data_IF_123157860976
#
_entry.id   IF_123157860976
#
_cell.length_a   1.000
_cell.length_b   1.000
_cell.length_c   1.000
_cell.angle_alpha   90.00
_cell.angle_beta   90.00
_cell.angle_gamma   90.00
#
_symmetry.space_group_name_H-M   'P 1'
#
loop_
_entity.id
_entity.type
_entity.pdbx_description
1 polymer ?
#
# COMPACT_ATOMS: atom_id res chain seq x y z
N UNK A 1 12.27 19.99 -38.38
CA UNK A 1 11.57 20.26 -36.35
C UNK A 1 12.06 21.75 -35.76
N UNK A 2 11.12 22.29 -35.70
CA UNK A 2 11.18 23.53 -35.55
C UNK A 2 11.42 23.58 -33.66
N UNK A 3 12.45 23.63 -33.27
CA UNK A 3 13.14 23.41 -31.59
C UNK A 3 12.53 24.69 -31.02
N UNK A 4 11.39 25.06 -31.07
CA UNK A 4 10.45 25.76 -29.70
C UNK A 4 10.53 25.16 -28.30
N UNK A 5 11.57 26.42 -27.58
CA UNK A 5 11.83 26.15 -26.46
C UNK A 5 10.12 26.56 -25.30
N UNK A 6 9.66 25.44 -24.68
CA UNK A 6 8.94 25.56 -23.98
C UNK A 6 9.18 25.71 -22.65
N UNK A 7 8.74 26.42 -22.26
CA UNK A 7 8.78 26.52 -20.49
C UNK A 7 7.74 25.71 -19.88
N UNK A 8 7.70 25.07 -19.45
CA UNK A 8 7.10 24.33 -18.19
C UNK A 8 7.40 24.67 -16.52
N UNK A 9 6.41 24.21 -15.64
CA UNK A 9 6.73 24.84 -14.24
C UNK A 9 7.62 22.82 -14.26
N UNK A 10 8.24 23.12 -13.43
CA UNK A 10 8.72 22.06 -12.71
C UNK A 10 8.35 20.87 -11.97
N UNK A 11 6.75 21.44 -11.61
CA UNK A 11 6.21 20.53 -11.39
C UNK A 11 5.14 19.50 -13.01
N UNK A 12 5.54 19.89 -13.29
CA UNK A 12 4.78 19.73 -15.02
C UNK A 12 5.67 18.45 -15.76
N UNK A 13 7.39 19.41 -15.66
CA UNK A 13 8.55 18.25 -15.84
C UNK A 13 8.33 16.94 -15.50
N UNK A 14 8.50 17.35 -14.07
CA UNK A 14 8.24 15.85 -13.39
C UNK A 14 7.59 14.68 -13.56
N UNK A 15 6.19 15.61 -13.71
CA UNK A 15 5.10 14.47 -13.91
C UNK A 15 5.35 13.90 -15.47
N UNK A 16 5.92 14.57 -16.35
CA UNK A 16 5.69 14.04 -17.40
C UNK A 16 7.37 12.86 -16.96
N UNK A 17 8.62 13.26 -16.53
CA UNK A 17 9.55 12.75 -16.56
C UNK A 17 8.83 11.16 -15.68
N UNK A 18 7.87 11.46 -14.46
CA UNK A 18 7.19 10.22 -13.59
C UNK A 18 6.64 8.84 -14.46
N UNK A 19 5.93 9.85 -15.72
CA UNK A 19 4.84 9.18 -16.53
C UNK A 19 5.99 7.96 -17.42
N UNK A 20 6.64 8.60 -17.83
CA UNK A 20 8.30 7.91 -18.58
C UNK A 20 8.71 6.69 -17.88
N UNK A 21 9.29 6.86 -16.54
CA UNK A 21 9.65 6.01 -15.48
C UNK A 21 8.43 4.93 -14.93
N UNK A 22 7.43 5.48 -15.02
CA UNK A 22 6.18 4.47 -14.42
C UNK A 22 6.12 3.39 -15.55
N UNK A 23 6.27 3.88 -16.68
CA UNK A 23 5.83 3.01 -18.20
C UNK A 23 7.05 1.61 -18.53
N UNK A 24 8.25 2.67 -17.15
CA UNK A 24 9.39 1.59 -17.80
C UNK A 24 9.24 0.18 -16.18
N UNK A 25 9.01 0.82 -15.03
CA UNK A 25 9.06 -0.26 -13.70
C UNK A 25 7.92 -0.83 -13.54
N UNK A 26 6.82 -0.23 -13.91
CA UNK A 26 5.21 -0.85 -13.50
C UNK A 26 4.96 -2.10 -13.44
N UNK A 27 5.50 -2.86 -14.80
CA UNK A 27 5.08 -4.21 -15.31
C UNK A 27 5.73 -4.91 -14.44
N UNK A 28 7.52 -4.41 -14.12
CA UNK A 28 8.40 -5.24 -12.70
C UNK A 28 8.29 -5.23 -11.46
N UNK A 29 7.80 -4.18 -11.01
CA UNK A 29 7.92 -3.69 -9.64
C UNK A 29 7.06 -4.24 -8.63
N UNK A 30 7.27 -5.80 -7.56
CA UNK A 30 6.33 -6.43 -6.94
C UNK A 30 5.77 -5.09 -6.24
N UNK A 31 4.58 -4.97 -5.97
CA UNK A 31 3.82 -4.72 -5.05
C UNK A 31 3.85 -5.68 -3.60
N UNK A 32 3.78 -4.57 -2.47
CA UNK A 32 3.89 -4.48 -1.29
C UNK A 32 2.62 -3.75 -0.19
N UNK A 33 2.38 -4.19 0.52
CA UNK A 33 1.57 -3.11 1.63
C UNK A 33 2.40 -2.49 2.53
N UNK A 34 2.33 -1.00 2.97
CA UNK A 34 3.13 -0.64 3.69
C UNK A 34 1.84 0.63 4.36
N UNK A 35 1.82 0.62 5.54
CA UNK A 35 0.81 1.74 5.94
C UNK A 35 1.61 2.51 6.95
N UNK A 36 1.59 3.43 6.47
CA UNK A 36 2.29 4.89 6.79
C UNK A 36 1.61 4.71 8.68
N UNK A 37 2.31 5.88 9.45
CA UNK A 37 1.35 6.51 10.64
C UNK A 37 0.36 4.99 11.34
N UNK A 38 0.81 3.97 11.47
CA UNK A 38 -0.50 2.91 11.60
C UNK A 38 -1.10 3.13 12.81
N UNK A 39 -2.64 2.81 12.69
CA UNK A 39 -3.38 2.31 13.65
C UNK A 39 -3.67 1.12 13.77
N UNK A 40 -3.74 0.62 14.89
CA UNK A 40 -4.37 -0.52 15.35
C UNK A 40 -5.45 -1.03 15.38
N UNK A 41 -6.43 -1.88 14.63
CA UNK A 41 -7.60 -1.43 14.71
C UNK A 41 -7.88 -3.12 14.66
N UNK A 42 -9.48 -3.46 15.23
CA UNK A 42 -9.93 -4.76 15.34
C UNK A 42 -11.43 -4.69 14.32
N UNK A 43 -11.51 -5.77 13.43
CA UNK A 43 -12.73 -5.91 13.12
C UNK A 43 -13.66 -7.06 13.58
N UNK A 44 -14.36 -6.39 13.99
CA UNK A 44 -15.50 -7.62 14.55
C UNK A 44 -15.94 -8.35 14.27
N UNK A 45 -15.96 -9.67 14.45
CA UNK A 45 -16.92 -10.65 14.21
C UNK A 45 -15.80 -11.15 12.10
N UNK A 46 -14.99 -10.31 11.81
CA UNK A 46 -13.86 -10.93 10.76
C UNK A 46 -13.65 -12.26 10.74
N UNK A 47 -13.63 -12.80 9.64
CA UNK A 47 -13.60 -14.44 10.08
C UNK A 47 -11.59 -14.73 9.93
N UNK A 48 -11.54 -16.10 10.48
CA UNK A 48 -9.65 -15.93 10.25
C UNK A 48 -9.92 -16.14 8.55
N UNK A 49 -8.58 -16.00 7.71
CA UNK A 49 -8.29 -16.51 6.55
C UNK A 49 -7.31 -16.50 6.35
N UNK A 50 -6.57 -17.49 4.94
CA UNK A 50 -5.64 -17.83 4.51
C UNK A 50 -5.91 -17.38 3.01
N UNK A 51 -5.33 -16.43 2.53
CA UNK A 51 -5.22 -15.90 1.45
C UNK A 51 -4.07 -15.39 0.80
N UNK A 52 -3.69 -15.95 -0.54
CA UNK A 52 -2.56 -15.54 -1.24
C UNK A 52 -2.66 -14.51 -2.11
N UNK A 53 -1.84 -13.33 -1.82
CA UNK A 53 -2.37 -12.16 -2.86
C UNK A 53 -1.02 -12.47 -3.70
N UNK A 54 -1.11 -11.78 -4.88
CA UNK A 54 0.06 -11.36 -6.00
C UNK A 54 0.83 -10.85 -5.61
N UNK A 55 2.28 -10.95 -5.96
CA UNK A 55 2.74 -10.14 -6.37
C UNK A 55 2.84 -8.70 -7.03
N UNK A 56 2.17 -9.07 -8.05
CA UNK A 56 1.54 -8.02 -9.56
C UNK A 56 0.52 -8.24 -9.68
N UNK A 57 -0.45 -7.82 -10.09
CA UNK A 57 -1.85 -7.44 -10.49
C UNK A 57 -2.08 -8.27 -12.08
N UNK A 58 -1.11 -8.11 -13.25
CA UNK A 58 -0.75 -8.55 -14.41
C UNK A 58 -0.14 -10.11 -14.73
N UNK A 59 1.18 -10.25 -13.47
CA UNK A 59 1.66 -11.34 -13.14
C UNK A 59 0.97 -12.23 -12.06
N UNK A 60 -0.12 -13.06 -11.82
CA UNK A 60 -1.03 -13.73 -10.76
C UNK A 60 -0.53 -15.11 -10.86
N UNK A 61 0.99 -14.82 -10.01
CA UNK A 61 2.01 -16.10 -9.97
C UNK A 61 1.29 -16.49 -7.93
N UNK A 62 0.65 -15.44 -7.14
CA UNK A 62 0.59 -15.36 -6.17
C UNK A 62 1.96 -14.51 -5.07
N UNK A 63 2.80 -15.65 -4.08
CA UNK A 63 3.80 -15.39 -3.63
C UNK A 63 3.77 -14.76 -2.30
N UNK A 64 2.55 -14.11 -1.88
CA UNK A 64 2.09 -13.64 -0.72
C UNK A 64 0.98 -13.94 0.44
N UNK A 65 1.37 -15.13 1.26
CA UNK A 65 0.65 -15.95 2.14
C UNK A 65 0.72 -15.23 2.76
N UNK A 66 -1.42 -14.93 3.92
CA UNK A 66 -1.27 -13.99 4.97
C UNK A 66 -2.42 -14.88 5.86
N UNK A 67 -2.28 -15.04 7.12
CA UNK A 67 -3.03 -15.44 8.05
C UNK A 67 -3.69 -14.64 9.01
N UNK A 68 -5.00 -13.91 8.28
CA UNK A 68 -5.96 -13.04 8.49
C UNK A 68 -6.55 -13.21 9.84
N UNK A 69 -6.48 -12.80 11.03
CA UNK A 69 -7.74 -12.47 12.36
C UNK A 69 -8.50 -11.66 12.45
N UNK A 70 -8.80 -10.99 13.26
CA UNK A 70 -9.72 -9.33 13.40
C UNK A 70 -8.70 -8.46 13.32
N UNK A 71 -7.59 -8.52 13.77
CA UNK A 71 -6.66 -7.10 14.07
C UNK A 71 -5.90 -6.58 12.50
N UNK A 72 -5.83 -5.33 12.77
CA UNK A 72 -5.57 -4.98 11.10
C UNK A 72 -4.19 -3.91 11.78
N UNK A 73 -3.35 -3.11 10.94
CA UNK A 73 -2.93 -1.63 10.56
C UNK A 73 -3.71 -1.47 9.51
N UNK A 74 -3.91 0.06 9.87
CA UNK A 74 -4.87 0.62 8.43
C UNK A 74 -3.89 2.05 8.63
N UNK A 75 -3.56 3.49 7.62
CA UNK A 75 -3.19 4.39 7.98
C UNK A 75 -3.97 5.10 8.73
N UNK A 76 -3.26 6.27 9.40
CA UNK A 76 -4.07 6.95 9.97
C UNK A 76 -4.87 8.39 9.19
N UNK A 77 -4.29 7.91 7.89
CA UNK A 77 -4.94 9.07 6.62
C UNK A 77 -6.08 8.99 6.27
N UNK A 78 -6.13 7.40 6.40
CA UNK A 78 -7.66 6.67 5.84
C UNK A 78 -8.62 7.22 6.96
N UNK A 79 -9.28 7.93 6.92
CA UNK A 79 -10.46 8.68 8.06
C UNK A 79 -11.92 7.76 7.38
N UNK A 80 -11.92 7.08 8.29
CA UNK A 80 -12.94 6.11 8.81
C UNK A 80 -14.43 6.71 9.26
N UNK A 81 -15.50 7.10 8.65
CA UNK A 81 -16.88 7.26 8.90
C UNK A 81 -18.03 6.46 9.33
N UNK A 82 -18.84 7.20 10.44
CA UNK A 82 -19.60 6.41 10.80
C UNK A 82 -20.60 5.92 10.16
N UNK A 83 -21.34 4.64 9.71
CA UNK A 83 -22.51 4.56 8.78
C UNK A 83 -21.35 4.17 7.28
N UNK A 84 -20.47 4.49 6.82
CA UNK A 84 -19.66 3.95 5.99
C UNK A 84 -19.24 2.89 5.68
N UNK A 85 -19.93 1.93 4.16
CA UNK A 85 -18.66 1.23 4.31
C UNK A 85 -17.34 1.14 3.05
N UNK A 86 -16.62 0.24 3.96
CA UNK A 86 -14.89 -0.13 3.42
C UNK A 86 -14.82 -1.29 3.11
N UNK A 87 -13.70 -1.26 1.99
CA UNK A 87 -13.16 -2.85 1.79
C UNK A 87 -11.47 -3.06 1.66
N UNK A 88 -11.01 -3.78 2.90
CA UNK A 88 -10.09 -4.28 3.24
C UNK A 88 -9.39 -5.22 1.35
N UNK A 89 -8.41 -4.08 0.76
CA UNK A 89 -8.02 -4.97 -0.83
C UNK A 89 -7.54 -6.45 -0.46
N UNK A 90 -8.46 -7.28 -1.53
CA UNK A 90 -8.19 -8.22 -1.80
C UNK A 90 -8.86 -9.13 -0.70
N UNK A 91 -9.38 -8.75 0.41
CA UNK A 91 -9.97 -9.78 1.64
C UNK A 91 -11.46 -9.32 1.94
N UNK A 92 -12.05 -8.34 1.97
CA UNK A 92 -13.03 -8.07 2.84
C UNK A 92 -14.13 -6.66 2.76
N UNK A 93 -15.34 -6.58 3.06
CA UNK A 93 -15.68 -5.44 3.52
C UNK A 93 -16.02 -5.34 4.63
N UNK A 94 -15.97 -4.33 5.37
CA UNK A 94 -16.80 -3.77 6.85
C UNK A 94 -17.19 -2.34 6.59
N UNK A 95 -18.08 -2.18 7.30
CA UNK A 95 -18.64 -0.88 7.97
C UNK A 95 -18.60 -0.44 9.53
N UNK A 96 -18.43 0.73 9.59
CA UNK A 96 -18.21 1.40 10.80
C UNK A 96 -19.71 1.76 11.16
N UNK A 97 -19.83 1.15 12.81
CA UNK A 97 -21.48 1.10 13.38
C UNK A 97 -20.90 1.60 14.76
N UNK A 98 -21.72 2.62 15.44
CA UNK A 98 -21.70 3.34 16.45
C UNK A 98 -19.56 3.47 16.71
N UNK A 99 -18.81 3.48 15.95
CA UNK A 99 -17.14 3.94 16.60
C UNK A 99 -16.91 2.10 16.00
N UNK A 100 -17.19 1.14 16.16
CA UNK A 100 -16.98 0.05 15.61
C UNK A 100 -16.49 -0.41 14.41
N UNK A 101 -16.23 -1.19 14.28
CA UNK A 101 -15.40 -1.68 12.65
C UNK A 101 -15.96 -2.95 12.54
N UNK A 102 -17.09 -3.74 11.81
CA UNK A 102 -18.01 -4.67 11.40
C UNK A 102 -17.32 -5.39 10.58
N UNK A 103 -17.33 -6.59 10.36
CA UNK A 103 -17.21 -7.25 9.06
C UNK A 103 -18.39 -7.47 8.54
N UNK A 104 -18.74 -7.38 7.16
CA UNK A 104 -19.40 -7.40 6.23
C UNK A 104 -20.08 -8.43 5.31
N UNK A 105 -19.17 -8.99 4.85
CA UNK A 105 -18.98 -9.43 3.35
C UNK A 105 -17.43 -9.72 3.04
N UNK A 106 -17.09 -10.86 2.23
CA UNK A 106 -16.12 -11.01 1.23
C UNK A 106 -16.27 -10.72 0.16
N UNK A 107 -17.13 -11.03 -0.62
CA UNK A 107 -17.66 -11.07 -1.93
C UNK A 107 -17.52 -9.42 -2.61
N UNK A 108 -16.96 -9.07 -3.47
CA UNK A 108 -16.38 -7.81 -4.41
C UNK A 108 -18.36 -7.23 -4.32
N UNK A 109 -18.81 -6.31 -3.36
CA UNK A 109 -20.24 -6.21 -4.19
C UNK A 109 -20.26 -4.83 -5.00
N UNK A 110 -20.02 -5.33 -6.29
CA UNK A 110 -20.05 -3.89 -7.18
C UNK A 110 -21.19 -3.60 -7.17
N UNK A 111 -22.13 -3.54 -6.61
CA UNK A 111 -23.35 -2.46 -6.85
C UNK A 111 -23.29 -1.55 -5.06
N UNK A 112 -21.99 -2.01 -4.11
CA UNK A 112 -21.99 -0.59 -3.16
C UNK A 112 -20.86 0.55 -3.73
N UNK A 113 -20.92 1.19 -5.01
CA UNK A 113 -20.58 2.28 -5.22
C UNK A 113 -19.47 3.48 -5.02
N UNK A 114 -20.09 3.03 -3.37
CA UNK A 114 -19.20 3.94 -2.11
C UNK A 114 -18.21 3.34 -1.71
N UNK A 115 -17.99 2.12 -1.79
CA UNK A 115 -16.86 1.68 -1.09
C UNK A 115 -15.39 1.77 -1.05
N UNK A 116 -14.72 2.52 -0.47
CA UNK A 116 -13.51 2.86 -0.32
C UNK A 116 -12.47 1.82 0.35
N UNK A 117 -11.53 1.34 -1.24
CA UNK A 117 -10.72 0.61 -0.82
C UNK A 117 -8.98 0.91 0.10
N UNK A 118 -9.02 0.18 0.89
CA UNK A 118 -7.86 0.22 2.28
C UNK A 118 -6.92 -0.73 2.12
N UNK A 119 -5.85 -0.76 1.77
CA UNK A 119 -4.76 -1.91 1.92
C UNK A 119 -3.97 -1.45 3.65
N UNK A 120 -3.85 -2.82 4.03
CA UNK A 120 -3.45 -3.07 5.51
C UNK A 120 -2.12 -4.19 5.82
N UNK A 121 -1.86 -4.17 7.11
CA UNK A 121 -1.05 -5.20 7.71
C UNK A 121 -1.51 -5.94 8.45
N UNK A 122 -1.18 -6.96 8.71
CA UNK A 122 -2.00 -8.24 9.63
C UNK A 122 -1.01 -8.85 10.35
N UNK A 123 0.48 -8.96 10.02
CA UNK A 123 1.51 -9.57 10.58
C UNK A 123 1.54 -9.64 12.22
N UNK A 124 1.93 -10.02 12.40
CA UNK A 124 2.29 -10.62 14.30
C UNK A 124 3.58 -9.47 14.42
N UNK A 125 4.17 -10.03 13.41
CA UNK A 125 5.96 -9.31 13.30
C UNK A 125 6.16 -8.40 12.09
N UNK A 126 5.55 -7.24 11.83
CA UNK A 126 5.42 -6.54 10.75
C UNK A 126 7.22 -5.86 10.69
N UNK A 127 6.99 -5.37 9.62
CA UNK A 127 8.23 -4.76 9.25
C UNK A 127 8.08 -3.85 9.24
N UNK A 128 9.56 -3.14 10.37
CA UNK A 128 9.27 -1.55 10.67
C UNK A 128 10.31 -0.66 8.93
N UNK A 129 9.00 0.11 8.79
CA UNK A 129 9.96 1.04 7.47
C UNK A 129 10.18 2.13 7.53
N UNK A 130 11.04 2.86 6.90
CA UNK A 130 10.91 4.30 6.93
C UNK A 130 11.13 4.40 5.31
N UNK A 131 10.40 5.60 4.85
CA UNK A 131 11.23 6.34 3.68
C UNK A 131 11.28 7.70 3.57
N UNK A 132 12.69 8.03 2.98
CA UNK A 132 12.67 8.78 2.69
C UNK A 132 11.99 9.84 1.58
N UNK A 133 11.19 11.13 2.22
CA UNK A 133 10.55 11.59 0.89
C UNK A 133 11.30 12.99 0.00
N UNK A 134 11.05 13.46 -1.11
CA UNK A 134 11.35 14.36 -2.31
C UNK A 134 12.08 15.82 -1.27
N UNK A 135 10.98 15.68 -0.20
CA UNK A 135 11.27 17.09 0.73
C UNK A 135 12.12 16.91 1.98
N UNK A 136 12.80 16.18 1.60
CA UNK A 136 14.08 15.82 2.74
C UNK A 136 13.15 14.86 4.42
N UNK A 137 11.79 14.82 4.42
CA UNK A 137 11.13 14.12 5.38
C UNK A 137 11.26 13.02 5.20
N UNK A 138 11.02 12.22 6.68
CA UNK A 138 11.07 10.98 6.50
C UNK A 138 9.44 10.15 6.93
N UNK A 139 9.24 9.18 6.27
CA UNK A 139 7.55 9.08 6.38
C UNK A 139 7.68 7.26 6.75
N UNK A 140 7.58 7.07 8.30
CA UNK A 140 7.38 5.97 8.89
C UNK A 140 6.46 5.20 9.35
N UNK A 141 6.41 4.00 9.16
CA UNK A 141 5.14 2.73 9.01
C UNK A 141 5.19 1.52 9.48
N UNK A 142 4.52 0.54 8.80
CA UNK A 142 4.68 -1.22 8.63
C UNK A 142 4.29 -1.41 7.35
N UNK A 143 5.19 -2.50 7.09
CA UNK A 143 4.98 -3.13 5.68
C UNK A 143 5.07 -4.94 6.36
N UNK A 144 4.24 -5.11 5.50
CA UNK A 144 3.99 -6.94 5.53
C UNK A 144 5.41 -7.54 5.44
N UNK A 145 5.23 -8.59 6.07
CA UNK A 145 6.53 -9.63 6.12
C UNK A 145 7.07 -10.04 5.25
N UNK A 146 6.27 -10.13 3.84
CA UNK A 146 7.18 -10.24 2.30
C UNK A 146 8.12 -9.33 1.64
N UNK A 147 8.50 -8.25 2.50
CA UNK A 147 9.24 -7.67 2.07
C UNK A 147 10.63 -7.69 2.49
N UNK A 148 10.99 -8.77 3.81
CA UNK A 148 11.99 -9.22 3.93
C UNK A 148 12.50 -10.02 2.82
N UNK A 149 12.02 -10.33 1.85
CA UNK A 149 12.38 -10.77 0.38
C UNK A 149 12.79 -9.50 -0.43
N UNK A 150 12.69 -8.60 -0.44
CA UNK A 150 13.39 -7.45 -0.82
C UNK A 150 14.61 -6.98 -0.36
N UNK A 151 15.57 -7.21 -1.80
CA UNK A 151 16.69 -6.55 -2.08
C UNK A 151 17.26 -5.32 -2.25
N UNK A 152 18.45 -4.18 -1.61
CA UNK A 152 18.66 -3.41 -1.64
C UNK A 152 18.72 -3.41 -3.21
N UNK A 153 18.31 -2.00 -3.00
CA UNK A 153 18.51 -1.40 -4.78
C UNK A 153 17.30 -1.98 -5.67
N UNK A 154 16.53 -2.70 -5.07
CA UNK A 154 15.42 -3.27 -5.76
C UNK A 154 13.82 -2.22 -5.71
N UNK A 155 13.54 -1.54 -6.27
CA UNK A 155 12.07 -1.00 -6.98
C UNK A 155 11.14 -1.82 -6.95
N UNK A 156 10.11 -1.21 -5.81
CA UNK A 156 8.88 -2.01 -5.28
C UNK A 156 7.82 -0.55 -5.48
N UNK A 157 6.39 -1.42 -5.51
CA UNK A 157 5.65 -0.21 -5.21
C UNK A 157 4.77 -0.54 -3.69
N UNK A 158 4.69 0.22 -3.20
CA UNK A 158 3.82 0.28 -1.99
C UNK A 158 2.58 0.93 -2.42
N UNK A 159 1.38 0.33 -2.48
CA UNK A 159 0.29 0.04 -2.83
C UNK A 159 -0.43 1.48 -2.17
N UNK A 160 -0.95 1.75 -2.83
CA UNK A 160 -1.70 3.11 -2.65
C UNK A 160 -0.93 4.53 -2.20
N UNK A 161 0.75 4.24 -1.84
CA UNK A 161 1.60 5.33 -1.98
C UNK A 161 2.42 5.35 -2.62
N UNK A 162 3.41 4.67 -3.34
CA UNK A 162 3.86 5.01 -4.50
C UNK A 162 5.28 4.27 -4.76
N UNK A 163 5.92 4.25 -5.92
CA UNK A 163 7.17 3.33 -6.26
C UNK A 163 8.31 3.98 -5.08
N UNK A 164 9.18 3.26 -4.76
CA UNK A 164 10.12 3.19 -3.80
C UNK A 164 11.14 2.59 -4.13
N UNK A 165 12.55 3.24 -3.87
CA UNK A 165 13.67 2.10 -4.16
C UNK A 165 14.50 1.57 -2.74
N UNK A 166 14.57 0.31 -2.53
CA UNK A 166 14.90 -0.22 -1.18
C UNK A 166 16.52 0.29 -0.93
N UNK A 167 16.85 1.13 0.12
CA UNK A 167 18.22 2.15 -0.09
C UNK A 167 18.86 1.43 1.05
N UNK A 168 18.14 0.36 1.78
CA UNK A 168 19.20 -0.18 3.17
C UNK A 168 18.16 -1.19 4.01
N UNK A 169 18.76 -2.15 4.27
CA UNK A 169 18.71 -3.29 5.31
C UNK A 169 18.92 -3.20 6.76
N UNK A 170 18.26 -2.78 7.63
CA UNK A 170 19.31 -3.48 8.97
C UNK A 170 18.02 -4.45 9.75
N UNK A 171 18.68 -5.07 10.97
CA UNK A 171 17.57 -5.96 11.55
C UNK A 171 16.40 -5.33 12.30
N UNK A 172 16.51 -4.13 12.67
CA UNK A 172 15.40 -3.43 13.31
C UNK A 172 14.61 -2.66 12.19
N UNK A 173 14.83 -2.30 11.17
CA UNK A 173 13.74 -2.00 10.10
C UNK A 173 14.24 -1.48 8.47
N UNK A 174 13.58 -1.46 7.78
CA UNK A 174 14.30 -1.28 6.40
C UNK A 174 13.97 -0.01 6.16
N UNK A 175 14.73 0.75 5.08
CA UNK A 175 14.71 2.19 4.55
C UNK A 175 14.16 2.31 2.78
N UNK A 176 13.65 2.66 2.51
CA UNK A 176 13.24 3.22 1.35
C UNK A 176 13.52 4.84 0.82
N UNK A 177 13.76 4.97 -0.54
CA UNK A 177 13.70 6.39 -1.21
C UNK A 177 12.54 6.03 -2.00
N UNK A 178 11.69 7.54 -1.79
CA UNK A 178 10.82 7.98 -2.68
C UNK A 178 10.96 7.86 -4.00
N UNK A 179 10.17 7.74 -4.72
CA UNK A 179 10.46 7.91 -6.34
C UNK A 179 9.56 8.65 -6.69
N UNK A 180 8.28 8.27 -7.07
CA UNK A 180 7.01 9.08 -7.58
C UNK A 180 5.87 8.75 -7.48
N UNK A 181 4.79 8.29 -7.69
CA UNK A 181 3.25 7.95 -7.21
C UNK A 181 2.44 7.99 -9.49
#
# INVERSE_FOLDING_TARGET
>A
MTRNDKSVTMEEFFKTVNAFNKQLIDSGANRYYFVKNPRKVDIEKAPALDVELDLHPDHKKGGRVFHTKTTFYLDCDDVLHDGSSYRLLELFNFKVQKEKLMFTSREYKKEAKDTTNIHWVCDDNPVNIEVLMPDGKRVKGLGEKWLNDVSVDQVVQFERFGFVRCDGITPQKMTFWFLHK
#
